data_IF_894307805408
#
_entry.id   IF_894307805408
#
_cell.length_a   1.000
_cell.length_b   1.000
_cell.length_c   1.000
_cell.angle_alpha   90.00
_cell.angle_beta   90.00
_cell.angle_gamma   90.00
#
_symmetry.space_group_name_H-M   'P 1'
#
loop_
_entity.id
_entity.type
_entity.pdbx_description
1 polymer ?
#
# COMPACT_ATOMS: atom_id res chain seq x y z
N UNK A 1 -10.80 22.07 -17.51
CA UNK A 1 -9.27 22.29 -16.59
C UNK A 1 -8.94 20.95 -16.47
N UNK A 2 -7.56 20.72 -16.65
CA UNK A 2 -7.14 19.81 -16.01
C UNK A 2 -6.84 19.99 -14.64
N UNK A 3 -6.89 18.87 -13.59
CA UNK A 3 -7.08 19.40 -12.65
C UNK A 3 -5.19 19.06 -11.43
N UNK A 4 -4.52 20.10 -11.90
CA UNK A 4 -3.13 19.54 -11.36
C UNK A 4 -3.28 19.06 -9.63
N UNK A 5 -3.13 17.86 -9.32
CA UNK A 5 -3.03 17.26 -8.39
C UNK A 5 -2.12 17.30 -7.10
N UNK A 6 -2.34 18.39 -6.68
CA UNK A 6 -0.80 18.66 -5.92
C UNK A 6 -0.98 17.20 -4.83
N UNK A 7 0.17 16.13 -4.96
CA UNK A 7 0.48 15.74 -4.17
C UNK A 7 0.89 15.53 -3.04
N UNK A 8 0.85 16.03 -1.63
CA UNK A 8 1.33 16.71 -0.82
C UNK A 8 2.34 16.21 0.21
N UNK A 9 2.23 14.88 0.30
CA UNK A 9 2.80 13.88 1.06
C UNK A 9 3.21 12.65 0.08
N UNK A 10 4.24 11.70 0.48
CA UNK A 10 4.55 10.78 -0.60
C UNK A 10 5.81 9.88 0.55
N UNK A 11 5.46 8.56 0.13
CA UNK A 11 6.75 7.23 0.29
C UNK A 11 7.12 6.73 -1.08
N UNK A 12 8.72 7.36 -1.05
CA UNK A 12 8.84 7.23 -2.41
C UNK A 12 10.22 6.66 -2.76
N UNK A 13 10.64 5.88 -3.40
CA UNK A 13 11.98 5.55 -3.64
C UNK A 13 12.32 4.95 -2.30
N UNK A 14 11.82 4.00 -1.34
CA UNK A 14 11.99 3.73 0.21
C UNK A 14 12.59 2.00 -0.47
N UNK A 15 12.90 1.27 0.73
CA UNK A 15 13.19 -0.16 0.98
C UNK A 15 12.86 -0.40 2.21
N UNK A 16 11.48 -0.97 2.56
CA UNK A 16 10.63 -1.47 4.18
C UNK A 16 11.22 -2.41 4.22
N UNK A 17 11.69 -2.94 5.01
CA UNK A 17 11.32 -4.68 5.90
C UNK A 17 11.69 -5.01 7.18
N UNK A 18 11.07 -6.26 6.92
CA UNK A 18 11.18 -6.99 8.67
C UNK A 18 10.40 -5.96 9.18
N UNK A 19 8.99 -5.99 8.95
CA UNK A 19 8.01 -4.96 9.82
C UNK A 19 6.98 -5.92 10.81
N UNK A 20 6.26 -5.52 12.06
CA UNK A 20 5.54 -6.41 12.47
C UNK A 20 4.37 -6.36 12.22
N UNK A 21 3.51 -5.28 10.97
CA UNK A 21 2.23 -5.95 10.67
C UNK A 21 2.17 -5.12 9.27
N UNK A 22 2.63 -4.01 9.43
CA UNK A 22 2.17 -3.35 7.85
C UNK A 22 3.58 -2.77 7.20
N UNK A 23 4.01 -2.25 5.81
CA UNK A 23 4.85 -1.58 5.40
C UNK A 23 4.39 -0.50 5.28
N UNK A 24 3.80 -0.17 4.44
CA UNK A 24 2.83 1.00 4.81
C UNK A 24 1.35 1.36 4.91
N UNK A 25 0.81 2.62 5.59
CA UNK A 25 -0.52 2.46 6.42
C UNK A 25 -0.82 3.87 5.42
N UNK A 26 -1.39 4.02 4.80
CA UNK A 26 -1.94 5.58 5.03
C UNK A 26 -3.63 5.09 5.05
N UNK A 27 -4.32 6.00 6.60
CA UNK A 27 -5.30 6.23 6.50
C UNK A 27 -6.25 7.93 7.27
N UNK A 28 -7.10 7.71 6.34
CA UNK A 28 -7.82 9.34 5.99
C UNK A 28 -7.23 10.34 5.47
N UNK A 29 -6.70 9.93 4.28
CA UNK A 29 -5.52 10.64 3.45
C UNK A 29 -6.40 11.30 2.23
N UNK A 30 -5.91 12.48 1.61
CA UNK A 30 -6.05 12.91 0.86
C UNK A 30 -4.70 13.29 -0.30
N UNK A 31 -4.71 12.35 -1.09
CA UNK A 31 -3.12 12.86 -2.44
C UNK A 31 -2.58 12.09 -2.12
N UNK A 32 -1.73 10.98 -1.12
CA UNK A 32 -0.79 10.47 -0.96
C UNK A 32 -0.21 9.39 -2.19
N UNK A 33 1.16 9.60 -2.45
CA UNK A 33 1.53 9.19 -3.86
C UNK A 33 2.64 7.73 -2.69
N UNK A 34 2.47 6.81 -3.50
CA UNK A 34 3.61 5.82 -3.28
C UNK A 34 4.27 5.16 -4.61
N UNK A 35 5.27 5.45 -4.71
CA UNK A 35 5.71 5.37 -6.05
C UNK A 35 7.34 4.65 -5.40
N UNK A 36 7.64 3.73 -6.34
CA UNK A 36 9.18 3.46 -6.99
C UNK A 36 10.03 2.49 -5.30
N UNK A 37 8.91 2.05 -5.02
CA UNK A 37 9.11 1.36 -3.60
C UNK A 37 9.45 -0.28 -3.36
N UNK A 38 10.69 -0.69 -2.60
CA UNK A 38 10.71 -2.01 -2.70
C UNK A 38 10.45 -2.87 -1.13
N UNK A 39 9.23 -3.37 -0.85
CA UNK A 39 8.98 -3.99 0.55
C UNK A 39 8.96 -4.99 0.21
N UNK A 40 9.35 -6.06 1.63
CA UNK A 40 10.17 -7.20 1.41
C UNK A 40 10.01 -7.86 3.40
N UNK A 41 9.38 -9.42 3.58
CA UNK A 41 9.77 -9.80 4.60
C UNK A 41 8.85 -8.57 5.68
N UNK A 42 7.16 -8.43 4.91
CA UNK A 42 6.64 -8.11 5.99
C UNK A 42 5.61 -8.85 6.94
N UNK A 43 5.42 -8.98 7.58
CA UNK A 43 4.08 -9.64 8.83
C UNK A 43 2.67 -8.21 8.43
N UNK A 44 1.71 -9.51 8.18
CA UNK A 44 0.56 -9.24 7.85
C UNK A 44 -0.11 -8.42 6.57
N UNK A 45 -0.98 -7.19 6.48
CA UNK A 45 -0.76 -6.72 5.55
C UNK A 45 -0.28 -5.24 5.04
N UNK A 46 0.58 -5.57 3.77
CA UNK A 46 1.75 -4.46 3.48
C UNK A 46 1.18 -3.31 3.20
N UNK A 47 0.76 -2.97 1.91
CA UNK A 47 -0.03 -1.59 1.50
C UNK A 47 -1.21 -1.45 1.99
N UNK A 48 -1.82 -0.97 2.71
CA UNK A 48 -3.33 -0.49 3.35
C UNK A 48 -3.68 0.98 2.76
N UNK A 49 -4.85 0.84 2.09
CA UNK A 49 -5.37 2.42 1.64
C UNK A 49 -6.46 2.90 1.95
N UNK A 50 -6.48 3.17 3.07
CA UNK A 50 -7.79 3.39 3.89
C UNK A 50 -8.35 4.90 4.47
N UNK A 51 -8.88 5.47 2.52
CA UNK A 51 -9.64 6.75 3.72
C UNK A 51 -8.96 8.43 2.99
N UNK A 52 -10.34 9.06 2.59
CA UNK A 52 -10.39 9.99 1.64
C UNK A 52 -11.11 9.99 1.27
N UNK A 53 -11.97 11.27 0.78
CA UNK A 53 -13.02 11.52 0.00
C UNK A 53 -12.43 12.66 -0.99
N UNK A 54 -11.67 13.15 -0.98
CA UNK A 54 -11.60 14.34 -2.15
C UNK A 54 -10.68 14.47 -2.97
N UNK A 55 -9.53 13.52 -2.66
CA UNK A 55 -8.34 13.63 -3.68
C UNK A 55 -7.88 12.12 -3.89
N UNK A 56 -7.20 11.79 -4.93
CA UNK A 56 -7.50 10.03 -5.27
C UNK A 56 -5.85 9.77 -4.97
N UNK A 57 -5.20 8.72 -4.07
CA UNK A 57 -4.30 8.46 -3.78
C UNK A 57 -3.58 7.40 -4.76
N UNK A 58 -2.49 7.42 -4.90
CA UNK A 58 -1.75 6.55 -5.65
C UNK A 58 -0.86 5.78 -5.34
N UNK A 59 -1.00 4.67 -6.22
CA UNK A 59 0.33 3.68 -5.67
C UNK A 59 1.19 3.18 -7.14
N UNK A 60 1.96 3.41 -7.26
CA UNK A 60 2.80 2.47 -8.69
C UNK A 60 4.02 2.01 -8.18
N UNK A 61 4.82 1.41 -9.60
CA UNK A 61 5.73 1.06 -9.55
C UNK A 61 6.40 0.33 -8.19
N UNK A 62 5.61 -0.05 -7.51
CA UNK A 62 6.34 -0.74 -5.70
C UNK A 62 6.26 -2.21 -6.47
N UNK A 63 7.74 -2.65 -5.88
CA UNK A 63 7.73 -4.46 -6.11
C UNK A 63 7.70 -4.70 -4.17
N UNK A 64 6.22 -5.75 -4.39
CA UNK A 64 5.95 -6.00 -2.72
C UNK A 64 6.33 -7.83 -2.84
N UNK A 65 7.18 -7.82 -2.17
CA UNK A 65 7.55 -8.98 -1.89
C UNK A 65 7.54 -10.23 -0.87
N UNK A 66 6.93 -11.40 -0.70
CA UNK A 66 7.43 -12.27 0.81
C UNK A 66 6.36 -11.60 1.87
N UNK A 67 5.15 -10.96 1.69
CA UNK A 67 4.16 -10.80 2.32
C UNK A 67 3.57 -12.49 3.54
N UNK A 68 3.54 -12.06 4.62
CA UNK A 68 4.27 -12.65 5.44
C UNK A 68 2.70 -13.18 5.96
N UNK A 69 1.82 -14.11 6.70
CA UNK A 69 0.53 -14.35 7.69
C UNK A 69 1.13 -13.54 9.32
N UNK A 70 0.13 -13.08 9.39
CA UNK A 70 0.14 -12.01 10.77
C UNK A 70 0.30 -12.58 12.03
N UNK A 71 0.50 -11.58 13.29
CA UNK A 71 0.39 -11.57 14.47
C UNK A 71 -1.26 -11.38 14.94
N UNK A 72 -1.54 -12.75 15.56
CA UNK A 72 -3.13 -12.52 16.41
C UNK A 72 -3.88 -11.09 16.19
N UNK A 73 -4.74 -10.90 15.88
CA UNK A 73 -5.66 -9.97 16.13
C UNK A 73 -6.14 -8.62 15.15
N UNK A 74 -5.46 -9.26 13.82
CA UNK A 74 -5.75 -7.54 12.46
C UNK A 74 -6.78 -8.24 11.97
N UNK A 75 -7.77 -8.23 11.88
CA UNK A 75 -9.11 -8.22 10.95
C UNK A 75 -8.96 -7.73 9.73
N UNK A 76 -7.72 -7.44 8.90
CA UNK A 76 -7.51 -7.16 7.36
C UNK A 76 -6.56 -8.51 7.07
N UNK A 77 -7.24 -9.53 6.06
CA UNK A 77 -6.47 -10.39 5.21
C UNK A 77 -5.06 -10.01 5.29
N UNK A 78 -3.72 -11.06 5.48
CA UNK A 78 -2.46 -10.54 4.54
C UNK A 78 -2.38 -10.64 3.32
N UNK A 79 -2.59 -9.40 2.96
CA UNK A 79 -2.42 -8.82 1.23
C UNK A 79 -1.09 -8.02 1.08
N UNK A 80 -0.88 -8.06 -0.17
CA UNK A 80 0.38 -7.38 -0.70
C UNK A 80 -0.39 -5.76 -0.45
N UNK A 81 -1.17 -5.66 -1.11
CA UNK A 81 -1.77 -4.62 -1.27
C UNK A 81 -3.37 -4.53 -1.12
N UNK A 82 -4.18 -4.02 -0.09
CA UNK A 82 -5.36 -4.00 0.01
C UNK A 82 -5.93 -2.88 0.03
N UNK A 83 -6.99 -2.59 -0.36
CA UNK A 83 -7.76 -0.87 -0.77
C UNK A 83 -9.12 -1.27 -0.27
N UNK A 84 -9.71 -0.50 0.51
CA UNK A 84 -10.90 -0.71 0.99
C UNK A 84 -11.99 1.10 0.39
N UNK A 85 -10.72 1.85 -0.12
CA UNK A 85 -11.27 3.23 -0.92
C UNK A 85 -11.47 3.11 -1.99
N UNK A 86 -12.38 3.56 -2.54
CA UNK A 86 -12.81 3.54 -4.21
C UNK A 86 -12.42 4.92 -4.81
N UNK A 87 -11.62 5.45 -4.60
CA UNK A 87 -10.96 6.53 -4.95
C UNK A 87 -9.20 6.51 -5.25
N UNK A 88 -8.80 5.05 -5.69
CA UNK A 88 -7.26 5.10 -5.54
C UNK A 88 -6.68 4.53 -6.54
N UNK A 89 -5.77 4.94 -7.20
CA UNK A 89 -5.05 4.21 -8.28
C UNK A 89 -4.27 3.51 -8.08
N UNK A 90 -4.16 2.46 -8.63
CA UNK A 90 -3.08 1.30 -8.01
C UNK A 90 -3.12 0.84 -9.54
N UNK A 91 -1.66 0.93 -10.32
CA UNK A 91 -0.87 0.88 -10.98
C UNK A 91 0.44 0.23 -11.36
N UNK A 92 0.99 -0.49 -12.29
CA UNK A 92 2.08 -1.33 -12.51
C UNK A 92 3.04 -1.95 -11.10
N UNK A 93 2.11 -1.75 -10.38
CA UNK A 93 3.10 -2.36 -9.04
C UNK A 93 2.97 -4.42 -9.29
N UNK A 94 4.00 -4.77 -8.67
CA UNK A 94 4.76 -5.71 -8.33
C UNK A 94 4.05 -6.64 -7.65
N UNK A 95 3.66 -7.70 -7.28
CA UNK A 95 3.37 -8.72 -6.40
C UNK A 95 4.09 -9.93 -6.39
N UNK A 96 4.50 -10.74 -5.83
CA UNK A 96 4.89 -12.00 -5.12
C UNK A 96 5.30 -12.37 -3.80
N UNK A 97 4.83 -14.10 -4.13
CA UNK A 97 5.88 -14.57 -2.91
C UNK A 97 5.06 -14.39 -0.88
N UNK A 98 3.99 -13.80 -1.67
CA UNK A 98 2.96 -13.65 -0.16
C UNK A 98 2.08 -14.78 -0.21
N UNK A 99 2.04 -15.32 1.34
CA UNK A 99 1.36 -16.23 1.49
C UNK A 99 -0.32 -16.31 1.56
N UNK A 100 -0.77 -15.65 0.93
CA UNK A 100 -2.36 -15.14 1.06
C UNK A 100 -2.48 -14.29 -0.33
N UNK A 101 -2.64 -13.32 -0.39
CA UNK A 101 -3.63 -12.11 -1.51
C UNK A 101 -2.44 -11.55 -2.03
N UNK A 102 -2.36 -11.03 -3.42
CA UNK A 102 -1.58 -10.04 -3.66
C UNK A 102 -2.09 -8.99 -3.98
N UNK A 103 -3.33 -8.70 -4.44
CA UNK A 103 -3.99 -7.41 -4.36
C UNK A 103 -5.48 -7.98 -4.12
N UNK A 104 -5.95 -7.34 -2.94
CA UNK A 104 -6.78 -7.30 -2.52
C UNK A 104 -8.19 -5.94 -2.12
#
# INVERSE_FOLDING_TARGET
MPRTIFLSSYVKGSSIHNTFNRGVNINNTDGVLIEDNVIHDVLGADLVLQGGLDESDTTQHSLIVNVKNRCLGDPVPAAAIWMSQLNTTVRSNVVAGGTNVGFW
#
